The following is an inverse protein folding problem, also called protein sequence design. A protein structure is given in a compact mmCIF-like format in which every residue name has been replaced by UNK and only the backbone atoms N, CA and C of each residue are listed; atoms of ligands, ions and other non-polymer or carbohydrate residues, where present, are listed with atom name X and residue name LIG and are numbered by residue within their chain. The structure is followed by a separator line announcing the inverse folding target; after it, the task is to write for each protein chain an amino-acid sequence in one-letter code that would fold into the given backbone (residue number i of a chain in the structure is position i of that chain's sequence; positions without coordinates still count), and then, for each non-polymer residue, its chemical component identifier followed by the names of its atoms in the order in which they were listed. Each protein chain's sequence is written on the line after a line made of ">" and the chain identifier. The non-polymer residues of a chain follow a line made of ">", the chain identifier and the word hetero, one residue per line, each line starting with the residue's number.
data_IF_669122329094
#
_entry.id   IF_669122329094
#
_cell.length_a   1.000
_cell.length_b   1.000
_cell.length_c   1.000
_cell.angle_alpha   90.00
_cell.angle_beta   90.00
_cell.angle_gamma   90.00
#
_symmetry.space_group_name_H-M   'P 1'
#
loop_
_entity.id
_entity.type
_entity.pdbx_description
1 polymer ?
#
# COMPACT_ATOMS: atom_id res chain seq x y z
N UNK A 1 -22.08 -9.54 2.63
CA UNK A 1 -20.64 -10.12 2.16
C UNK A 1 -20.02 -8.90 3.65
N UNK A 2 -20.16 -9.67 4.44
CA UNK A 2 -19.56 -8.92 5.48
C UNK A 2 -18.05 -9.05 5.68
N UNK A 3 -17.21 -7.88 5.23
CA UNK A 3 -15.90 -7.83 5.44
C UNK A 3 -15.70 -8.09 6.43
N UNK A 4 -14.76 -9.26 7.17
CA UNK A 4 -14.19 -8.89 8.60
C UNK A 4 -12.88 -8.44 8.36
N UNK A 5 -12.68 -7.16 9.05
CA UNK A 5 -11.43 -7.19 9.19
C UNK A 5 -10.33 -7.73 9.70
N UNK A 6 -10.58 -8.40 10.85
CA UNK A 6 -9.81 -8.98 11.63
C UNK A 6 -9.42 -10.29 11.71
N UNK A 7 -10.01 -11.14 10.86
CA UNK A 7 -9.77 -12.56 10.86
C UNK A 7 -8.40 -12.86 10.03
N UNK A 8 -8.77 -12.20 8.89
CA UNK A 8 -7.75 -12.91 7.69
C UNK A 8 -6.46 -12.62 7.46
N UNK A 9 -6.13 -11.25 8.13
CA UNK A 9 -5.21 -10.66 8.56
C UNK A 9 -4.08 -11.11 9.38
N UNK A 10 -4.71 -11.45 10.23
CA UNK A 10 -3.99 -11.88 11.20
C UNK A 10 -3.05 -13.21 10.96
N UNK A 11 -3.99 -14.29 10.06
CA UNK A 11 -3.32 -15.44 9.96
C UNK A 11 -1.81 -14.91 8.87
N UNK A 12 -1.99 -13.84 7.77
CA UNK A 12 -0.58 -13.28 7.43
C UNK A 12 0.50 -13.11 8.04
N UNK A 13 0.42 -13.31 9.56
CA UNK A 13 1.76 -12.89 10.70
C UNK A 13 2.10 -14.39 10.61
N UNK A 14 1.62 -15.18 10.47
CA UNK A 14 1.97 -16.89 10.54
C UNK A 14 2.41 -17.69 9.56
N UNK A 15 2.03 -17.31 8.39
CA UNK A 15 2.47 -17.84 7.32
C UNK A 15 2.58 -17.09 6.39
N UNK A 16 3.90 -17.56 5.39
CA UNK A 16 4.20 -16.59 4.06
C UNK A 16 3.45 -17.38 3.04
N UNK A 17 2.31 -18.23 2.95
CA UNK A 17 1.55 -19.02 2.24
C UNK A 17 0.03 -18.64 2.14
N UNK A 18 -0.30 -17.93 2.98
CA UNK A 18 -2.07 -17.79 2.99
C UNK A 18 -2.46 -16.37 2.20
N UNK A 19 -2.92 -16.53 1.30
CA UNK A 19 -3.53 -16.11 -0.12
C UNK A 19 -4.59 -15.31 0.83
N UNK A 20 -4.23 -14.56 1.68
CA UNK A 20 -5.51 -12.97 2.01
C UNK A 20 -6.20 -12.53 0.45
N UNK A 21 -7.54 -12.38 0.72
CA UNK A 21 -8.22 -11.91 -0.59
C UNK A 21 -7.96 -10.53 -0.60
N UNK A 22 -7.72 -10.67 -1.76
CA UNK A 22 -7.12 -8.39 -2.42
C UNK A 22 -8.51 -7.74 -1.96
N UNK A 23 -8.06 -6.73 -1.69
CA UNK A 23 -9.37 -5.55 -1.79
C UNK A 23 -10.00 -5.70 -2.94
N UNK A 24 -11.06 -5.45 -3.16
CA UNK A 24 -11.80 -5.17 -4.26
C UNK A 24 -11.46 -4.26 -5.17
N UNK A 25 -10.54 -2.85 -4.66
CA UNK A 25 -10.02 -1.73 -5.35
C UNK A 25 -8.82 -2.77 -6.13
N UNK A 26 -8.09 -3.61 -5.71
CA UNK A 26 -6.93 -4.64 -6.38
C UNK A 26 -7.68 -4.98 -7.77
N UNK A 27 -8.63 -5.58 -7.18
CA UNK A 27 -9.02 -6.46 -9.22
C UNK A 27 -9.01 -5.29 -9.97
N UNK A 28 -9.84 -4.14 -9.20
CA UNK A 28 -10.01 -3.10 -10.66
C UNK A 28 -8.77 -2.13 -11.04
N UNK A 29 -7.52 -1.79 -9.94
CA UNK A 29 -6.60 -1.62 -10.59
C UNK A 29 -5.21 -2.28 -10.77
N UNK A 30 -5.55 -4.01 -10.97
CA UNK A 30 -4.67 -5.07 -10.96
C UNK A 30 -3.60 -4.70 -10.70
N UNK A 31 -3.47 -4.32 -8.94
CA UNK A 31 -2.77 -4.80 -7.98
C UNK A 31 -2.56 -5.46 -6.86
N UNK A 32 -1.45 -6.38 -6.27
CA UNK A 32 -1.88 -7.23 -5.29
C UNK A 32 -0.52 -7.14 -4.04
N UNK A 33 -1.05 -7.67 -2.57
CA UNK A 33 0.08 -7.48 -2.17
C UNK A 33 1.36 -8.47 -2.22
N UNK A 34 2.52 -8.51 -2.34
CA UNK A 34 3.58 -9.48 -3.06
C UNK A 34 4.32 -9.93 -1.52
N UNK A 35 4.44 -8.59 -0.86
CA UNK A 35 5.28 -9.22 0.57
C UNK A 35 4.99 -8.29 2.17
N UNK A 36 5.05 -8.86 3.13
CA UNK A 36 4.66 -8.83 4.63
C UNK A 36 5.37 -8.78 5.30
N UNK A 37 5.96 -7.96 6.32
CA UNK A 37 6.59 -8.49 7.46
C UNK A 37 6.32 -7.33 8.10
N UNK A 38 6.34 -7.23 9.85
CA UNK A 38 6.45 -6.35 10.85
C UNK A 38 7.03 -4.91 10.17
N UNK A 39 6.18 -4.08 10.61
CA UNK A 39 6.94 -2.51 10.04
C UNK A 39 6.82 -2.21 8.61
N UNK A 40 6.58 -3.78 7.75
CA UNK A 40 6.68 -3.97 6.17
C UNK A 40 5.94 -3.95 5.54
N UNK A 41 5.50 -3.32 4.18
CA UNK A 41 4.67 -4.26 3.01
C UNK A 41 4.82 -3.84 1.85
N UNK A 42 4.50 -4.70 0.88
CA UNK A 42 4.88 -4.15 -0.49
C UNK A 42 4.12 -4.92 -1.23
N UNK A 43 3.45 -3.85 -2.07
CA UNK A 43 2.66 -3.99 -3.42
C UNK A 43 2.74 -4.37 -4.72
N UNK A 44 2.78 -5.06 -5.41
CA UNK A 44 3.06 -4.80 -7.13
C UNK A 44 2.06 -4.54 -7.79
N UNK A 45 2.05 -3.89 -8.70
CA UNK A 45 0.95 -3.77 -9.59
C UNK A 45 1.42 -3.62 -11.55
N UNK A 46 0.84 -3.94 -11.85
CA UNK A 46 0.67 -3.48 -13.66
C UNK A 46 0.06 -3.21 -14.46
N UNK A 47 0.20 -1.23 -14.18
CA UNK A 47 -0.31 -0.48 -15.20
C UNK A 47 -0.97 -1.03 -16.30
N UNK A 48 -2.08 -0.47 -17.09
CA UNK A 48 -2.50 -0.16 -18.65
C UNK A 48 -2.61 0.84 -19.02
N UNK A 49 -2.95 1.00 -20.25
CA UNK A 49 -3.42 2.25 -20.61
C UNK A 49 -4.63 2.47 -20.41
N UNK A 50 -5.71 1.67 -19.68
CA UNK A 50 -7.14 1.97 -19.20
C UNK A 50 -6.98 3.00 -17.93
N UNK A 51 -5.55 3.29 -17.58
CA UNK A 51 -5.16 3.82 -16.38
C UNK A 51 -5.03 5.52 -16.60
N UNK A 52 -4.90 5.73 -17.81
CA UNK A 52 -4.17 7.28 -18.20
C UNK A 52 -4.96 8.04 -17.96
N UNK A 53 -4.57 8.94 -17.67
CA UNK A 53 -4.63 10.65 -17.91
C UNK A 53 -4.73 11.32 -18.98
N UNK A 54 -5.80 12.34 -19.25
CA UNK A 54 -5.61 13.29 -20.62
C UNK A 54 -4.13 13.46 -21.18
N UNK A 55 -3.46 13.46 -20.13
CA UNK A 55 -1.99 13.94 -21.02
C UNK A 55 -1.30 12.61 -21.92
N UNK A 56 -1.78 11.55 -21.54
CA UNK A 56 -0.99 10.50 -22.10
C UNK A 56 -0.17 9.28 -20.99
N UNK A 57 -0.20 9.42 -19.92
CA UNK A 57 -0.14 8.96 -18.47
C UNK A 57 -0.62 8.39 -18.08
N UNK A 58 -0.04 7.07 -17.26
CA UNK A 58 -0.66 6.39 -15.86
C UNK A 58 -1.32 7.72 -15.32
N UNK A 59 -2.33 7.28 -14.92
CA UNK A 59 -2.74 8.38 -13.94
C UNK A 59 -2.28 8.61 -12.51
N UNK A 60 -1.88 9.65 -12.29
CA UNK A 60 -0.91 9.87 -10.44
C UNK A 60 -1.78 9.14 -9.74
N UNK A 61 -3.24 9.38 -9.61
CA UNK A 61 -4.41 8.27 -8.54
C UNK A 61 -3.56 6.79 -8.40
N UNK A 62 -3.11 6.25 -9.60
CA UNK A 62 -2.84 4.73 -9.30
C UNK A 62 -1.52 4.85 -8.32
N UNK A 63 -0.84 5.77 -8.58
CA UNK A 63 0.79 5.62 -7.89
C UNK A 63 0.42 5.84 -6.26
N UNK A 64 -1.08 6.75 -6.19
CA UNK A 64 -1.29 7.22 -4.71
C UNK A 64 -1.77 6.03 -4.13
N UNK A 65 -2.81 5.00 -4.79
CA UNK A 65 -3.69 4.14 -4.33
C UNK A 65 -2.57 3.11 -3.88
N UNK A 66 -1.46 2.58 -4.72
CA UNK A 66 -0.35 1.37 -4.59
C UNK A 66 0.49 2.00 -3.01
N UNK A 67 0.93 3.06 -2.88
CA UNK A 67 1.39 3.74 -2.37
C UNK A 67 0.62 3.67 -0.44
N UNK A 68 -0.98 4.65 -0.51
CA UNK A 68 -1.20 3.92 0.12
C UNK A 68 -1.42 2.70 0.64
N UNK A 69 -1.58 1.89 -0.03
CA UNK A 69 -1.82 0.42 0.37
C UNK A 69 -0.73 -0.13 0.98
N UNK A 70 0.56 0.28 0.14
CA UNK A 70 2.04 -0.15 1.00
C UNK A 70 2.17 0.55 2.36
N UNK A 71 1.60 1.52 2.51
CA UNK A 71 2.26 2.65 3.80
C UNK A 71 0.90 1.92 4.96
N UNK A 72 -0.31 1.91 3.85
CA UNK A 72 -1.33 1.70 5.66
C UNK A 72 -0.93 0.43 6.50
N UNK A 73 -0.60 -0.34 5.44
CA UNK A 73 -0.33 -2.08 5.62
C UNK A 73 0.91 -2.12 6.67
N UNK A 74 1.83 -1.71 5.90
CA UNK A 74 2.92 -1.54 7.01
C UNK A 74 2.73 -1.00 8.28
N UNK A 75 2.01 -0.09 8.46
CA UNK A 75 1.18 0.53 9.84
C UNK A 75 0.57 -0.78 10.07
N UNK A 76 -0.26 -1.33 9.69
CA UNK A 76 -1.45 -2.56 10.31
C UNK A 76 -0.84 -3.21 10.27
N UNK A 77 0.49 -3.77 10.21
CA UNK A 77 1.41 -5.37 10.67
C UNK A 77 1.95 -4.69 12.12
N UNK A 78 1.77 -3.51 12.27
CA UNK A 78 2.20 -3.08 14.06
C UNK A 78 1.13 -3.34 15.10
N UNK A 79 -0.02 -3.22 14.73
CA UNK A 79 -1.14 -3.53 14.98
C UNK A 79 -1.56 -4.42 16.24
N UNK A 80 -1.37 -4.18 17.53
CA UNK A 80 -2.15 -4.67 18.42
C UNK A 80 -3.91 -6.08 18.02
N UNK A 81 -3.52 -6.77 18.99
CA UNK A 81 -4.84 -7.20 18.14
C UNK A 81 -6.53 -6.58 18.71
N UNK A 82 -6.98 -5.79 18.11
CA UNK A 82 -8.23 -5.29 18.22
C UNK A 82 -8.33 -3.97 18.11
N UNK A 83 -7.06 -3.05 17.93
CA UNK A 83 -6.69 -2.02 17.22
C UNK A 83 -6.84 -1.94 15.54
N UNK A 84 -7.77 -0.56 15.66
CA UNK A 84 -8.02 0.21 14.27
C UNK A 84 -6.94 0.64 13.56
N UNK A 85 -7.04 1.31 12.42
CA UNK A 85 -6.24 2.39 11.99
C UNK A 85 -7.25 3.11 10.75
N UNK A 86 -6.84 3.91 10.80
CA UNK A 86 -7.22 5.09 9.09
C UNK A 86 -5.92 5.94 8.82
N UNK A 87 -5.49 6.10 7.31
CA UNK A 87 -4.97 7.09 6.88
C UNK A 87 -6.06 8.17 7.26
N UNK A 88 -4.80 9.74 7.70
CA UNK A 88 -5.34 10.87 8.26
C UNK A 88 -4.82 11.60 6.45
N UNK A 89 -3.62 11.59 6.14
CA UNK A 89 -2.97 12.27 5.02
C UNK A 89 -2.11 11.64 4.25
N UNK A 90 -1.54 11.89 2.97
CA UNK A 90 -0.65 11.22 3.03
C UNK A 90 0.09 12.19 1.78
N UNK A 91 1.36 12.57 1.87
CA UNK A 91 1.86 13.28 1.12
C UNK A 91 2.55 12.56 -0.24
N UNK A 92 2.59 12.72 -1.54
CA UNK A 92 2.87 11.90 -2.80
C UNK A 92 3.92 12.92 -3.80
N UNK A 93 5.06 12.63 -3.62
CA UNK A 93 6.01 13.36 -5.08
C UNK A 93 5.95 12.30 -6.04
N UNK A 94 5.27 12.89 -7.29
CA UNK A 94 5.66 12.09 -8.45
C UNK A 94 6.63 12.46 -9.27
N UNK A 95 7.80 11.77 -9.36
CA UNK A 95 9.11 12.08 -9.39
C UNK A 95 9.08 11.52 -11.08
N UNK A 96 8.45 10.84 -12.04
CA UNK A 96 8.41 10.30 -13.02
C UNK A 96 7.11 10.14 -13.75
N UNK A 97 6.76 9.84 -14.96
CA UNK A 97 5.56 9.39 -16.27
C UNK A 97 5.83 8.23 -15.69
N UNK A 98 4.34 7.37 -15.45
CA UNK A 98 4.42 5.74 -15.56
C UNK A 98 3.85 5.60 -17.16
N UNK A 99 4.14 4.72 -17.47
CA UNK A 99 3.55 4.51 -19.14
C UNK A 99 3.31 3.03 -18.75
N UNK A 100 2.17 2.61 -20.12
CA UNK A 100 1.74 1.24 -19.81
C UNK A 100 2.86 0.26 -20.23
N UNK A 101 4.38 0.91 -20.49
CA UNK A 101 5.21 -0.31 -21.23
C UNK A 101 5.99 0.14 -19.91
N UNK A 102 6.10 0.63 -18.68
CA UNK A 102 7.01 0.46 -17.60
C UNK A 102 7.15 -0.65 -16.68
N UNK A 103 5.93 -1.23 -17.11
CA UNK A 103 6.04 -2.84 -16.43
C UNK A 103 6.02 -3.13 -15.04
N UNK A 104 6.13 -3.98 -14.44
CA UNK A 104 6.26 -4.14 -13.02
C UNK A 104 6.13 -2.80 -12.18
N UNK A 105 5.46 -2.63 -11.45
CA UNK A 105 6.22 -1.51 -10.47
C UNK A 105 5.82 -2.14 -9.12
N UNK A 106 6.72 -1.92 -7.97
CA UNK A 106 6.50 -2.09 -6.36
C UNK A 106 6.90 -0.77 -5.72
N UNK A 107 5.47 -1.15 -4.88
CA UNK A 107 5.42 -0.02 -4.06
C UNK A 107 6.14 -0.47 -2.32
N UNK A 108 7.01 -0.29 -2.09
CA UNK A 108 7.36 -0.53 -0.66
C UNK A 108 7.31 0.00 0.58
N UNK A 109 6.22 0.27 1.81
CA UNK A 109 5.85 0.67 2.21
C UNK A 109 7.08 0.45 3.72
N UNK A 110 7.36 1.19 4.65
CA UNK A 110 7.69 1.07 5.95
C UNK A 110 7.39 2.25 6.96
N UNK A 111 7.38 1.57 8.52
CA UNK A 111 6.70 2.26 9.04
C UNK A 111 8.16 3.38 9.82
N UNK A 112 7.83 4.31 10.24
CA UNK A 112 8.64 5.16 10.59
C UNK A 112 8.40 5.47 11.68
N UNK A 113 7.92 5.49 12.88
CA UNK A 113 7.09 5.92 14.22
C UNK A 113 5.82 5.18 14.56
N UNK A 114 5.75 4.77 15.56
CA UNK A 114 4.50 4.21 15.92
C UNK A 114 3.90 4.50 17.14
N UNK A 115 3.04 5.12 17.45
CA UNK A 115 2.90 5.89 18.38
C UNK A 115 1.81 4.69 19.02
N UNK A 116 0.77 5.70 20.06
CA UNK A 116 -0.23 4.73 21.04
C UNK A 116 -1.51 4.88 19.90
N UNK A 117 -1.43 6.18 19.48
CA UNK A 117 -2.54 7.11 18.84
C UNK A 117 -2.05 7.73 17.51
N UNK A 118 -0.89 7.78 16.80
CA UNK A 118 -0.25 8.00 15.63
C UNK A 118 0.45 7.24 15.26
N UNK A 119 0.31 7.03 13.70
CA UNK A 119 1.36 6.13 12.78
C UNK A 119 2.32 6.76 12.33
N UNK A 120 3.46 6.96 12.15
CA UNK A 120 3.72 7.35 10.07
C UNK A 120 4.76 6.30 9.55
N UNK A 121 4.39 5.96 8.27
CA UNK A 121 5.46 5.40 7.25
C UNK A 121 5.39 6.45 6.28
N UNK A 122 6.96 5.76 5.60
CA UNK A 122 7.36 6.43 4.33
C UNK A 122 7.50 4.91 3.28
N UNK A 123 7.41 5.08 1.59
CA UNK A 123 7.43 4.10 1.17
C UNK A 123 7.91 5.19 -0.07
N UNK A 124 8.35 4.15 -0.93
CA UNK A 124 8.79 4.24 -2.27
C UNK A 124 7.56 3.13 -3.82
N UNK A 125 8.06 4.24 -4.85
CA UNK A 125 7.30 3.37 -6.11
C UNK A 125 8.67 3.40 -6.87
N UNK A 126 8.74 2.04 -7.01
CA UNK A 126 10.17 1.46 -8.29
C UNK A 126 9.54 0.45 -9.02
N UNK A 127 10.34 0.61 -10.44
CA UNK A 127 10.49 -0.51 -11.65
C UNK A 127 11.19 -1.89 -10.95
N UNK A 128 11.17 -2.80 -11.85
CA UNK A 128 12.10 -3.84 -11.56
C UNK A 128 13.84 -3.33 -11.55
N UNK A 129 13.99 -2.27 -12.42
CA UNK A 129 15.35 -2.34 -12.31
C UNK A 129 15.61 -1.27 -11.09
N UNK A 130 14.77 -0.90 -10.02
CA UNK A 130 15.01 0.57 -8.81
C UNK A 130 14.53 1.78 -9.36
N UNK A 131 14.67 1.67 -10.54
CA UNK A 131 14.14 3.15 -10.80
C UNK A 131 12.89 3.96 -10.04
N UNK A 132 13.36 5.37 -9.44
CA UNK A 132 11.98 6.08 -8.71
C UNK A 132 11.26 6.50 -9.23
N UNK A 133 10.16 6.02 -8.98
CA UNK A 133 8.64 7.11 -9.79
C UNK A 133 7.75 7.33 -8.92
N UNK A 134 7.93 7.40 -7.58
CA UNK A 134 7.29 8.44 -6.70
C UNK A 134 7.47 7.77 -5.56
N UNK A 135 7.58 8.68 -4.53
CA UNK A 135 8.06 8.69 -2.89
C UNK A 135 6.78 9.49 -2.02
N UNK A 136 6.70 8.45 -0.96
CA UNK A 136 5.05 9.45 -0.04
C UNK A 136 5.79 9.20 1.69
N UNK A 137 4.60 9.89 2.05
CA UNK A 137 4.89 9.45 3.79
C UNK A 137 3.31 10.04 4.10
N UNK A 138 3.42 9.18 5.51
CA UNK A 138 1.74 9.23 5.87
C UNK A 138 1.77 9.42 7.10
N UNK A 139 0.26 9.92 7.59
CA UNK A 139 -0.03 9.93 8.88
C UNK A 139 -1.12 8.81 8.95
N UNK A 140 -1.15 7.83 10.17
CA UNK A 140 -2.01 7.40 10.08
C UNK A 140 -2.74 7.43 11.83
N UNK A 141 -3.99 7.51 11.98
CA UNK A 141 -4.81 7.35 13.30
C UNK A 141 -4.96 6.09 13.84
N UNK A 142 -4.58 5.60 14.80
CA UNK A 142 -4.77 4.18 15.36
C UNK A 142 -6.18 4.73 16.62
N UNK A 143 -7.02 3.93 16.63
CA UNK A 143 -8.12 3.91 17.38
C UNK A 143 -8.06 2.61 18.26
N UNK A 144 -7.69 2.64 19.41
CA UNK A 144 -7.17 1.74 20.99
C UNK A 144 -8.92 0.75 20.75
N UNK A 145 -8.41 -0.95 21.16
CA UNK A 145 -9.21 -1.57 21.16
C UNK A 145 -10.47 -0.81 22.24
N UNK A 146 -11.45 -1.12 21.89
CA UNK A 146 -13.07 -0.56 22.69
C UNK A 146 -12.90 -1.80 23.68
#
# INVERSE_FOLDING_TARGET
>A
MSWCPTAGWISCKRSSTAKSPNPPISNVLNFHLAEVSEGRAVFEGMPDGSLYNPIGTVHGGYAMTLLDSALGCAIFTTLAKGEKWTTLEMKVNLTRPILKDTGLLRAEGRVIHRGRTVATSEGDLKDKAGKLYAHATTTCMIFPKS
#
